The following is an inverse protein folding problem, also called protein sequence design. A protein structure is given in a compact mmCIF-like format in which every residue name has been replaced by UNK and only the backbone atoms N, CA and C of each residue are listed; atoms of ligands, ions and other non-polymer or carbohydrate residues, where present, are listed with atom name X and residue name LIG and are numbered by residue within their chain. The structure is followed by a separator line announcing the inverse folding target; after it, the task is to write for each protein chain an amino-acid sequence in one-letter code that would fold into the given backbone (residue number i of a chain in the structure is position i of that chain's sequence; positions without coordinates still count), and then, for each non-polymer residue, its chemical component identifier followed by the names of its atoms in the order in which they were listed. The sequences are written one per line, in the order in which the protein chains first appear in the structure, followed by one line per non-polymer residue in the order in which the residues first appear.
data_IF_294889404205
#
_entry.id   IF_294889404205
#
_cell.length_a   1.000
_cell.length_b   1.000
_cell.length_c   1.000
_cell.angle_alpha   90.00
_cell.angle_beta   90.00
_cell.angle_gamma   90.00
#
_symmetry.space_group_name_H-M   'P 1'
#
loop_
_entity.id
_entity.type
_entity.pdbx_description
1 polymer ?
#
# COMPACT_ATOMS: atom_id res chain seq x y z
N UNK A 1 -0.55 -13.02 -48.17
CA UNK A 1 -0.13 -12.28 -48.35
C UNK A 1 0.66 -11.15 -48.19
N UNK A 2 1.30 -10.97 -48.55
CA UNK A 2 2.92 -9.89 -48.01
C UNK A 2 2.17 -8.19 -48.05
N UNK A 3 2.35 -7.68 -46.75
CA UNK A 3 2.07 -6.04 -46.99
C UNK A 3 2.64 -5.27 -47.41
N UNK A 4 2.60 -4.14 -48.37
CA UNK A 4 3.13 -3.61 -49.17
C UNK A 4 3.83 -2.89 -48.21
N UNK A 5 5.15 -2.59 -48.18
CA UNK A 5 6.45 -1.31 -47.51
C UNK A 5 5.72 -0.75 -46.91
N UNK A 6 5.05 -0.01 -47.83
CA UNK A 6 4.28 1.52 -47.75
C UNK A 6 3.40 1.25 -46.22
N UNK A 7 2.42 -0.13 -46.22
CA UNK A 7 1.37 -0.18 -45.28
C UNK A 7 2.37 -0.55 -44.11
N UNK A 8 3.07 -1.31 -44.17
CA UNK A 8 3.95 -1.34 -42.38
C UNK A 8 4.58 -0.14 -42.10
N UNK A 9 5.62 0.62 -42.77
CA UNK A 9 5.43 1.74 -42.47
C UNK A 9 4.17 2.65 -41.79
N UNK A 10 3.56 2.89 -41.95
CA UNK A 10 2.08 3.72 -41.95
C UNK A 10 1.39 2.65 -40.58
N UNK A 11 1.76 1.63 -40.42
CA UNK A 11 1.49 0.49 -39.32
C UNK A 11 2.07 1.06 -38.22
N UNK A 12 3.31 1.10 -38.35
CA UNK A 12 4.02 1.35 -37.20
C UNK A 12 3.81 2.97 -37.03
N UNK A 13 4.00 4.15 -37.25
CA UNK A 13 3.84 5.36 -37.02
C UNK A 13 2.41 5.11 -36.25
N UNK A 14 1.14 4.47 -36.73
CA UNK A 14 -0.30 4.44 -36.22
C UNK A 14 0.37 3.75 -34.88
N UNK A 15 0.68 3.07 -34.58
CA UNK A 15 1.51 1.51 -33.21
C UNK A 15 1.70 2.94 -32.54
N UNK A 16 3.15 3.99 -32.87
CA UNK A 16 4.04 4.97 -32.10
C UNK A 16 3.34 5.65 -31.75
N UNK A 17 2.14 6.47 -31.92
CA UNK A 17 1.12 7.11 -32.04
C UNK A 17 0.37 6.91 -30.82
N UNK A 18 -0.42 5.29 -30.88
CA UNK A 18 -1.48 5.15 -30.16
C UNK A 18 -0.30 4.57 -28.88
N UNK A 19 0.79 4.02 -28.65
CA UNK A 19 1.82 4.07 -27.40
C UNK A 19 1.75 5.67 -26.99
N UNK A 20 2.22 6.31 -27.32
CA UNK A 20 2.75 7.40 -27.36
C UNK A 20 1.31 8.00 -26.48
N UNK A 21 0.08 8.45 -27.33
CA UNK A 21 -1.24 8.64 -26.57
C UNK A 21 -1.58 7.89 -25.34
N UNK A 22 -1.28 6.59 -25.66
CA UNK A 22 -1.84 5.68 -24.54
C UNK A 22 -0.75 5.51 -22.98
N UNK A 23 0.73 5.62 -23.53
CA UNK A 23 1.65 6.17 -22.06
C UNK A 23 1.04 7.70 -21.43
N UNK A 24 0.97 8.69 -22.25
CA UNK A 24 1.03 9.90 -21.87
C UNK A 24 -0.24 10.17 -21.62
N UNK A 25 -1.53 9.57 -21.96
CA UNK A 25 -2.90 9.50 -21.84
C UNK A 25 -3.43 9.31 -20.16
N UNK A 26 -3.20 7.41 -20.20
CA UNK A 26 -3.42 6.44 -19.58
C UNK A 26 -2.48 6.02 -18.45
N UNK A 27 -0.90 6.61 -18.33
CA UNK A 27 -0.56 6.56 -17.13
C UNK A 27 -0.72 7.87 -16.10
N UNK A 28 -0.94 9.17 -16.52
CA UNK A 28 -1.35 9.89 -15.94
C UNK A 28 -2.92 9.96 -15.02
N UNK A 29 -3.71 9.39 -15.81
CA UNK A 29 -4.55 9.62 -15.48
C UNK A 29 -5.06 8.30 -14.70
N UNK A 30 -4.52 6.86 -14.50
CA UNK A 30 -4.31 6.10 -13.41
C UNK A 30 -3.64 6.36 -12.20
N UNK A 31 -2.88 7.16 -12.63
CA UNK A 31 -1.82 7.75 -11.13
C UNK A 31 -3.14 8.34 -10.43
N UNK A 32 -3.65 9.53 -11.25
CA UNK A 32 -4.50 10.15 -9.97
C UNK A 32 -6.08 9.26 -9.85
N UNK A 33 -6.14 8.57 -10.92
CA UNK A 33 -7.47 7.30 -9.45
C UNK A 33 -7.02 6.81 -8.64
N UNK A 34 -5.74 6.21 -8.78
CA UNK A 34 -5.09 5.71 -7.59
C UNK A 34 -4.82 6.38 -6.08
N UNK A 35 -3.63 7.62 -6.91
CA UNK A 35 -3.60 8.70 -5.63
C UNK A 35 -4.61 8.68 -4.09
N UNK A 36 -5.63 8.77 -4.60
CA UNK A 36 -6.82 9.62 -3.15
C UNK A 36 -7.12 8.08 -2.68
N UNK A 37 -7.31 6.99 -3.21
CA UNK A 37 -7.63 5.77 -2.36
C UNK A 37 -6.09 5.59 -1.61
N UNK A 38 -4.84 5.67 -2.66
CA UNK A 38 -4.01 5.06 -1.56
C UNK A 38 -3.69 6.02 -0.23
N UNK A 39 -3.65 7.43 -0.44
CA UNK A 39 -3.65 8.19 0.41
C UNK A 39 -4.49 8.20 1.60
N UNK A 40 -5.98 7.54 1.59
CA UNK A 40 -7.10 7.38 2.63
C UNK A 40 -6.72 6.00 2.93
N UNK A 41 -6.16 4.95 2.12
CA UNK A 41 -5.64 3.64 3.20
C UNK A 41 -4.40 4.14 3.94
N UNK A 42 -3.80 4.69 3.22
CA UNK A 42 -2.41 5.11 4.34
C UNK A 42 -2.22 6.39 5.32
N UNK A 43 -3.49 7.41 5.41
CA UNK A 43 -3.62 7.98 6.44
C UNK A 43 -4.47 7.20 7.46
N UNK A 44 -5.62 5.71 6.80
CA UNK A 44 -6.15 5.02 7.77
C UNK A 44 -4.70 4.02 8.43
N UNK A 45 -3.40 3.71 8.08
CA UNK A 45 -3.05 2.74 8.02
C UNK A 45 -1.82 3.53 9.12
N UNK A 46 -1.53 4.44 8.85
CA UNK A 46 -0.67 5.25 9.66
C UNK A 46 -1.75 5.88 11.09
N UNK A 47 -2.25 6.21 11.16
CA UNK A 47 -3.44 6.53 12.59
C UNK A 47 -3.61 5.06 13.15
N UNK A 48 -3.71 3.64 12.69
CA UNK A 48 -3.99 2.42 13.22
C UNK A 48 -2.63 2.19 13.55
N UNK A 49 -1.64 2.31 13.39
CA UNK A 49 -0.23 1.58 13.83
C UNK A 49 0.32 2.77 14.41
N UNK A 50 0.17 3.93 14.49
CA UNK A 50 0.27 5.06 15.95
C UNK A 50 -0.51 5.08 17.28
N UNK A 51 -1.61 4.40 17.16
CA UNK A 51 -2.56 4.58 18.35
C UNK A 51 -2.51 2.80 18.86
N UNK A 52 -2.58 2.08 17.75
CA UNK A 52 -3.11 0.65 18.14
C UNK A 52 -1.43 -0.26 18.55
N UNK A 53 -0.40 0.35 17.94
CA UNK A 53 1.00 -0.69 18.09
C UNK A 53 0.88 -0.73 19.46
N UNK A 54 1.31 0.04 20.41
CA UNK A 54 1.08 0.08 22.06
C UNK A 54 0.26 -0.86 22.50
N UNK A 55 -1.31 -0.25 22.43
CA UNK A 55 -1.73 -1.59 22.79
C UNK A 55 -1.92 -2.89 22.43
N UNK A 56 -1.64 -3.46 21.37
CA UNK A 56 -1.34 -4.67 20.84
C UNK A 56 -0.44 -5.28 21.61
N UNK A 57 0.63 -4.77 21.74
CA UNK A 57 1.74 -5.37 22.02
C UNK A 57 1.30 -5.33 23.58
N UNK A 58 0.98 -4.54 24.33
CA UNK A 58 0.60 -4.65 25.98
C UNK A 58 -0.55 -6.02 26.07
N UNK A 59 -1.74 -6.06 25.19
CA UNK A 59 -2.57 -7.52 24.81
C UNK A 59 -1.87 -9.00 25.02
N UNK A 60 -0.71 -8.50 24.25
CA UNK A 60 -0.08 -9.42 23.47
C UNK A 60 0.66 -10.13 24.49
N UNK A 61 1.86 -9.31 25.39
CA UNK A 61 2.33 -9.41 26.72
C UNK A 61 1.27 -10.26 27.87
N UNK A 62 0.04 -9.46 27.84
CA UNK A 62 -0.66 -9.95 29.19
C UNK A 62 -1.32 -11.45 28.64
N UNK A 63 -1.62 -11.79 27.54
CA UNK A 63 -2.41 -12.80 27.00
C UNK A 63 -0.85 -14.31 27.01
N UNK A 64 0.18 -13.82 26.98
CA UNK A 64 1.11 -14.44 27.13
C UNK A 64 1.45 -14.83 28.62
N UNK A 65 1.47 -14.08 29.48
CA UNK A 65 1.73 -14.12 30.91
C UNK A 65 2.84 -14.20 30.97
N UNK A 66 2.82 -14.39 32.88
CA UNK A 66 4.33 -13.85 33.33
C UNK A 66 4.79 -15.36 33.56
N UNK A 67 6.37 -15.80 33.08
CA UNK A 67 6.64 -16.90 33.48
C UNK A 67 6.54 -17.32 35.14
N UNK A 68 6.86 -19.05 35.41
CA UNK A 68 6.40 -19.67 36.32
C UNK A 68 7.60 -19.46 37.28
N UNK A 69 6.83 -18.89 38.32
CA UNK A 69 7.46 -17.97 39.89
C UNK A 69 7.81 -16.70 39.32
N UNK A 70 7.14 -15.89 38.73
CA UNK A 70 6.68 -14.55 38.73
C UNK A 70 5.98 -14.05 39.00
N UNK A 71 5.62 -12.79 39.64
CA UNK A 71 4.32 -12.06 39.95
C UNK A 71 3.32 -11.92 38.84
N UNK A 72 2.17 -11.95 39.16
CA UNK A 72 1.62 -11.77 38.08
C UNK A 72 1.29 -10.34 36.98
N UNK A 73 1.59 -10.54 35.64
CA UNK A 73 1.58 -8.93 35.19
C UNK A 73 -0.13 -8.20 35.12
N UNK A 74 0.08 -7.27 35.94
CA UNK A 74 -0.79 -6.12 36.23
C UNK A 74 -0.93 -4.97 35.52
N UNK A 75 -2.07 -4.33 34.92
CA UNK A 75 -1.94 -2.67 34.70
C UNK A 75 -1.05 -1.67 35.50
N UNK A 76 -1.46 -1.88 36.82
CA UNK A 76 -0.80 -0.85 37.85
C UNK A 76 0.73 -0.96 37.55
N UNK A 77 1.04 -2.22 37.52
CA UNK A 77 2.80 -2.66 37.87
C UNK A 77 3.42 -1.75 36.40
N UNK A 78 2.12 -1.80 35.40
CA UNK A 78 2.97 -1.44 34.42
C UNK A 78 3.14 0.10 34.06
N UNK A 79 2.11 0.37 34.61
CA UNK A 79 2.17 1.63 34.39
C UNK A 79 2.66 2.94 35.92
N UNK A 80 2.38 2.19 36.67
CA UNK A 80 3.17 2.61 38.12
C UNK A 80 3.90 1.63 38.47
N UNK A 81 5.14 1.96 38.57
CA UNK A 81 5.86 1.42 39.29
C UNK A 81 7.06 2.27 40.68
#
# INVERSE_FOLDING_TARGET
MAMSPEVKERLEIVYDIAKTTFHWGFVPMVLYLVKERLEVVYEIAKTTFHWGFVPMVLYLGFKKGAEPGMPPLTLMSLLWQ
#
